data_IF_718511450128
#
_entry.id   IF_718511450128
#
_cell.length_a   1.000
_cell.length_b   1.000
_cell.length_c   1.000
_cell.angle_alpha   90.00
_cell.angle_beta   90.00
_cell.angle_gamma   90.00
#
_symmetry.space_group_name_H-M   'P 1'
#
loop_
_entity.id
_entity.type
_entity.pdbx_description
1 polymer ?
#
# COMPACT_ATOMS: atom_id res chain seq x y z
N UNK A 1 -26.01 0.38 2.93
CA UNK A 1 -24.69 1.82 2.83
C UNK A 1 -25.39 2.46 1.17
N UNK A 2 -25.93 3.01 0.79
CA UNK A 2 -26.45 3.51 -0.21
C UNK A 2 -25.14 4.27 -1.14
N UNK A 3 -24.29 4.64 -0.27
CA UNK A 3 -23.13 5.15 -1.10
C UNK A 3 -22.17 4.48 -1.82
N UNK A 4 -22.50 3.06 -1.59
CA UNK A 4 -21.43 2.31 -2.23
C UNK A 4 -22.09 1.78 -3.38
N UNK A 5 -23.25 1.42 -4.08
CA UNK A 5 -24.35 1.10 -4.87
C UNK A 5 -23.76 1.71 -6.01
N UNK A 6 -23.33 2.72 -6.68
CA UNK A 6 -23.57 3.40 -7.68
C UNK A 6 -21.75 3.03 -7.88
N UNK A 7 -20.69 2.54 -7.10
CA UNK A 7 -19.88 1.68 -7.37
C UNK A 7 -19.51 0.27 -8.35
N UNK A 8 -20.85 -0.22 -7.90
CA UNK A 8 -21.67 -1.80 -7.89
C UNK A 8 -22.01 -1.48 -9.16
N UNK A 9 -22.80 -0.10 -9.69
CA UNK A 9 -23.18 -0.39 -11.39
C UNK A 9 -22.12 0.16 -11.93
N UNK A 10 -21.40 1.58 -11.63
CA UNK A 10 -20.70 2.24 -12.63
C UNK A 10 -19.36 1.41 -12.82
N UNK A 11 -18.72 0.62 -11.71
CA UNK A 11 -17.14 0.24 -12.20
C UNK A 11 -17.26 -0.79 -11.08
N UNK A 12 -18.35 -2.05 -11.53
CA UNK A 12 -18.27 -3.27 -11.14
C UNK A 12 -16.88 -4.20 -10.77
N UNK A 13 -16.50 -4.34 -11.89
CA UNK A 13 -15.06 -4.81 -12.53
C UNK A 13 -14.01 -4.28 -11.76
N UNK A 14 -13.73 -2.59 -12.01
CA UNK A 14 -12.82 -2.10 -10.88
C UNK A 14 -12.83 -2.70 -9.57
N UNK A 15 -14.26 -2.24 -8.72
CA UNK A 15 -14.23 -2.41 -7.78
C UNK A 15 -14.03 -3.89 -7.17
N UNK A 16 -14.24 -4.84 -7.72
CA UNK A 16 -14.51 -6.31 -7.32
C UNK A 16 -12.29 -6.56 -7.50
N UNK A 17 -11.92 -6.28 -8.32
CA UNK A 17 -10.22 -6.08 -8.83
C UNK A 17 -9.68 -5.56 -7.89
N UNK A 18 -10.30 -4.43 -7.28
CA UNK A 18 -9.65 -3.56 -5.62
C UNK A 18 -9.72 -4.34 -4.41
N UNK A 19 -10.75 -4.67 -4.48
CA UNK A 19 -11.60 -5.42 -2.98
C UNK A 19 -10.71 -7.19 -2.96
N UNK A 20 -10.39 -7.47 -4.25
CA UNK A 20 -9.71 -8.85 -4.69
C UNK A 20 -8.40 -8.72 -4.10
N UNK A 21 -7.66 -7.94 -4.60
CA UNK A 21 -6.26 -7.91 -5.08
C UNK A 21 -5.65 -6.85 -3.84
N UNK A 22 -6.24 -6.07 -3.53
CA UNK A 22 -5.91 -4.90 -2.19
C UNK A 22 -5.53 -6.12 -1.24
N UNK A 23 -6.33 -6.82 -0.86
CA UNK A 23 -6.50 -7.36 0.49
C UNK A 23 -6.05 -8.56 0.22
N UNK A 24 -4.88 -9.11 -0.80
CA UNK A 24 -4.46 -10.26 -1.23
C UNK A 24 -2.94 -9.93 -1.12
N UNK A 25 -2.75 -8.57 -2.00
CA UNK A 25 -1.09 -7.38 -1.30
C UNK A 25 -0.97 -7.55 0.07
N UNK A 26 -1.82 -7.08 0.96
CA UNK A 26 -1.83 -6.88 2.32
C UNK A 26 -1.25 -8.62 2.94
N UNK A 27 -2.14 -9.67 2.42
CA UNK A 27 -1.73 -11.07 3.14
C UNK A 27 -0.41 -11.63 2.67
N UNK A 28 0.03 -11.14 1.59
CA UNK A 28 1.01 -11.36 1.14
C UNK A 28 2.62 -10.55 1.75
N UNK A 29 2.43 -9.48 1.97
CA UNK A 29 3.51 -8.36 2.51
C UNK A 29 4.31 -8.73 3.72
N UNK A 30 3.69 -9.79 4.64
CA UNK A 30 5.02 -10.54 6.31
C UNK A 30 5.80 -11.09 5.18
N UNK A 31 5.11 -12.08 4.34
CA UNK A 31 6.33 -13.05 3.69
C UNK A 31 6.92 -12.04 2.85
N UNK A 32 6.62 -10.93 2.05
CA UNK A 32 8.24 -10.34 1.41
C UNK A 32 8.88 -9.89 2.53
N UNK A 33 8.76 -9.41 3.40
CA UNK A 33 9.64 -9.27 4.65
C UNK A 33 10.41 -10.57 4.81
N UNK A 34 9.93 -11.32 5.51
CA UNK A 34 10.31 -12.47 6.21
C UNK A 34 12.18 -13.12 5.52
N UNK A 35 13.14 -13.04 6.62
CA UNK A 35 14.31 -13.38 6.30
C UNK A 35 14.40 -14.95 5.86
N UNK A 36 13.99 -15.50 7.07
CA UNK A 36 13.86 -16.79 7.14
C UNK A 36 13.35 -17.61 5.55
N UNK A 37 12.17 -16.99 5.34
CA UNK A 37 11.58 -17.88 3.83
C UNK A 37 12.51 -17.39 3.03
N UNK A 38 13.10 -16.25 2.81
CA UNK A 38 13.81 -15.67 1.58
C UNK A 38 15.52 -16.66 1.63
N UNK A 39 15.75 -17.00 3.04
CA UNK A 39 17.06 -17.72 2.96
C UNK A 39 16.75 -19.29 2.33
N UNK A 40 15.91 -19.70 3.26
CA UNK A 40 15.23 -21.38 3.24
C UNK A 40 14.76 -21.82 2.54
N UNK A 41 13.99 -21.11 1.41
CA UNK A 41 13.18 -21.32 0.31
C UNK A 41 12.60 -20.34 -0.74
N UNK A 42 14.09 -20.02 -1.40
CA UNK A 42 14.38 -18.63 -2.07
C UNK A 42 13.17 -19.08 -3.57
N UNK A 43 13.01 -19.96 -4.04
CA UNK A 43 11.77 -20.28 -4.70
C UNK A 43 10.29 -20.38 -4.59
N UNK A 44 10.24 -19.89 -3.28
CA UNK A 44 8.89 -19.90 -2.79
C UNK A 44 8.70 -18.24 -2.32
N UNK A 45 9.53 -17.45 -2.07
CA UNK A 45 9.96 -16.16 -1.87
C UNK A 45 9.40 -15.38 -3.52
N UNK A 46 10.51 -16.21 -4.47
CA UNK A 46 10.09 -15.29 -5.88
C UNK A 46 8.75 -15.30 -6.03
N UNK A 47 8.49 -16.44 -5.98
CA UNK A 47 6.54 -17.31 -6.72
C UNK A 47 5.53 -15.87 -5.68
N UNK A 48 5.88 -15.68 -4.24
CA UNK A 48 5.10 -15.01 -3.70
C UNK A 48 4.98 -13.64 -3.86
N UNK A 49 6.60 -13.39 -4.50
CA UNK A 49 6.46 -11.81 -4.68
C UNK A 49 6.46 -11.40 -6.18
N UNK A 50 6.08 -11.97 -6.78
CA UNK A 50 5.10 -12.22 -7.94
C UNK A 50 3.89 -11.87 -7.90
N UNK A 51 3.22 -12.91 -7.32
CA UNK A 51 1.97 -12.76 -6.88
C UNK A 51 1.45 -11.45 -6.01
N UNK A 52 2.35 -10.93 -5.00
CA UNK A 52 2.49 -9.60 -4.70
C UNK A 52 2.63 -8.48 -5.40
N UNK A 53 3.63 -8.54 -6.36
CA UNK A 53 3.45 -7.73 -7.20
C UNK A 53 2.34 -7.25 -8.09
N UNK A 54 1.97 -8.66 -8.70
CA UNK A 54 0.20 -8.61 -9.81
C UNK A 54 -0.66 -7.97 -8.66
N UNK A 55 -0.65 -8.57 -7.36
CA UNK A 55 -1.61 -7.75 -6.67
C UNK A 55 -1.70 -6.60 -6.37
N UNK A 56 -0.26 -5.70 -6.25
CA UNK A 56 -0.29 -4.35 -6.48
C UNK A 56 -0.87 -3.89 -7.70
N UNK A 57 -0.41 -4.56 -8.65
CA UNK A 57 -0.44 -3.52 -10.29
C UNK A 57 -1.87 -3.58 -10.30
N UNK A 58 -2.51 -4.70 -10.04
CA UNK A 58 -4.09 -4.80 -10.09
C UNK A 58 -4.80 -4.39 -9.74
N UNK A 59 -4.83 -4.16 -7.94
CA UNK A 59 -5.58 -3.43 -7.29
C UNK A 59 -5.42 -1.77 -7.01
N UNK A 60 -3.41 -1.51 -7.30
CA UNK A 60 -3.81 -0.07 -7.76
C UNK A 60 -4.28 0.78 -8.78
N UNK A 61 -4.13 0.00 -10.17
CA UNK A 61 -4.62 0.28 -11.22
C UNK A 61 -6.20 0.19 -11.06
N UNK A 62 -7.02 -0.67 -10.17
CA UNK A 62 -8.58 -0.47 -10.26
C UNK A 62 -8.66 0.33 -9.07
N UNK A 63 -8.30 0.58 -8.35
CA UNK A 63 -8.21 1.95 -7.26
C UNK A 63 -8.46 3.15 -8.26
N UNK A 64 -7.44 3.80 -9.22
CA UNK A 64 -7.21 4.59 -9.80
C UNK A 64 -8.38 5.36 -11.10
N UNK A 65 -8.95 3.52 -11.62
CA UNK A 65 -9.90 3.67 -11.87
C UNK A 65 -11.02 4.29 -11.42
N UNK A 66 -11.42 3.78 -10.03
CA UNK A 66 -12.55 4.15 -8.64
C UNK A 66 -12.47 5.81 -8.80
N UNK A 67 -11.42 6.28 -8.47
CA UNK A 67 -10.93 7.82 -8.46
C UNK A 67 -12.52 8.84 -9.22
N UNK A 68 -13.05 8.51 -10.57
CA UNK A 68 -13.78 9.31 -11.29
C UNK A 68 -15.27 9.38 -10.28
N UNK A 69 -15.43 8.36 -9.98
CA UNK A 69 -16.53 7.83 -8.90
C UNK A 69 -16.50 8.18 -7.39
N UNK A 70 -15.34 8.99 -6.99
CA UNK A 70 -14.86 9.26 -5.50
C UNK A 70 -16.06 10.46 -5.18
N UNK A 71 -16.75 10.23 -4.58
CA UNK A 71 -17.84 11.33 -3.26
C UNK A 71 -17.40 12.07 -2.93
N UNK A 72 -16.22 11.35 -2.69
CA UNK A 72 -15.21 12.64 -0.99
C UNK A 72 -15.04 13.94 -1.80
N UNK A 73 -14.32 14.90 -0.68
CA UNK A 73 -13.31 15.93 -1.70
C UNK A 73 -12.13 15.30 -2.39
N UNK A 74 -11.84 16.29 -3.57
CA UNK A 74 -10.91 16.45 -4.21
C UNK A 74 -9.92 16.14 -3.96
N UNK A 75 -9.52 16.48 -2.33
CA UNK A 75 -8.48 16.62 -1.68
C UNK A 75 -7.68 15.24 -1.24
N UNK A 76 -9.07 14.58 -0.65
CA UNK A 76 -9.23 13.19 -0.33
C UNK A 76 -8.54 12.14 -1.70
N UNK A 77 -9.38 12.35 -2.76
CA UNK A 77 -9.09 11.83 -3.91
C UNK A 77 -7.61 12.23 -4.74
N UNK A 78 -6.96 13.27 -4.22
CA UNK A 78 -5.51 13.54 -4.83
C UNK A 78 -5.00 12.28 -3.88
N UNK A 79 -4.97 12.44 -2.51
CA UNK A 79 -4.27 11.37 -1.61
C UNK A 79 -4.51 10.31 -1.74
N UNK A 80 -6.01 9.88 -2.32
CA UNK A 80 -5.68 8.14 -2.52
C UNK A 80 -4.83 7.52 -4.23
N UNK A 81 -5.06 8.97 -5.17
CA UNK A 81 -4.24 8.42 -5.94
C UNK A 81 -3.02 8.83 -5.97
N UNK A 82 -2.33 9.61 -5.12
CA UNK A 82 -1.15 9.45 -5.16
C UNK A 82 -0.52 8.40 -4.54
N UNK A 83 -1.37 7.79 -3.37
CA UNK A 83 -0.72 6.49 -3.20
C UNK A 83 -0.84 5.38 -4.03
N UNK A 84 -1.70 5.31 -4.62
CA UNK A 84 -2.06 4.51 -5.55
C UNK A 84 -0.96 4.22 -6.52
N UNK A 85 -0.39 5.89 -7.41
CA UNK A 85 0.80 5.50 -8.11
C UNK A 85 1.75 5.14 -7.46
N UNK A 86 2.23 5.44 -6.26
CA UNK A 86 3.41 5.71 -5.61
C UNK A 86 3.37 4.02 -5.14
N UNK A 87 2.66 2.87 -4.69
CA UNK A 87 2.61 2.47 -4.66
C UNK A 87 2.74 1.27 -5.65
N UNK A 88 2.35 1.40 -6.57
CA UNK A 88 2.48 0.85 -8.02
C UNK A 88 4.12 1.13 -8.47
N UNK A 89 4.31 2.23 -8.68
CA UNK A 89 5.91 2.76 -9.18
C UNK A 89 6.92 2.64 -8.16
N UNK A 90 6.62 2.35 -6.75
CA UNK A 90 7.76 1.71 -5.44
C UNK A 90 7.94 0.19 -5.83
N UNK A 91 6.77 -0.42 -6.13
CA UNK A 91 6.99 -1.88 -6.10
C UNK A 91 7.42 -2.31 -7.64
N UNK A 92 7.07 -1.37 -8.64
CA UNK A 92 7.96 -1.77 -9.65
C UNK A 92 9.38 -1.53 -10.30
N UNK A 93 9.75 -0.51 -9.17
CA UNK A 93 11.02 -0.31 -9.47
C UNK A 93 12.07 -0.95 -8.18
N UNK A 94 11.49 -1.72 -7.20
CA UNK A 94 11.74 -2.71 -6.53
C UNK A 94 11.75 -4.18 -6.80
N UNK A 95 11.41 -4.17 -7.83
CA UNK A 95 10.94 -5.47 -8.53
C UNK A 95 12.38 -5.60 -9.74
N UNK A 96 12.12 -4.08 -10.46
CA UNK A 96 13.68 -3.63 -11.47
C UNK A 96 14.93 -3.99 -10.49
N UNK A 97 15.31 -3.37 -9.32
CA UNK A 97 16.30 -3.53 -9.06
C UNK A 97 16.62 -5.22 -8.46
N UNK A 98 15.84 -5.84 -8.23
CA UNK A 98 16.21 -7.58 -8.16
C UNK A 98 16.62 -7.97 -9.76
N UNK A 99 15.68 -7.70 -10.63
CA UNK A 99 15.80 -7.98 -12.21
C UNK A 99 17.83 -7.56 -12.10
N UNK A 100 18.02 -6.28 -12.13
CA UNK A 100 18.99 -6.18 -12.08
C UNK A 100 20.17 -6.54 -11.17
N UNK A 101 20.33 -7.59 -10.22
CA UNK A 101 20.96 -8.12 -9.10
C UNK A 101 21.22 -7.32 -8.17
N UNK A 102 20.96 -6.34 -7.83
CA UNK A 102 20.80 -5.28 -7.03
C UNK A 102 19.90 -5.63 -5.92
N UNK A 103 20.13 -6.51 -5.06
CA UNK A 103 18.93 -7.06 -3.79
C UNK A 103 19.20 -6.55 -3.02
N UNK A 104 20.23 -5.20 -2.30
CA UNK A 104 20.17 -4.49 -1.75
C UNK A 104 19.34 -2.94 -1.69
N UNK A 105 19.42 -2.64 -2.77
CA UNK A 105 18.63 -1.18 -3.06
C UNK A 105 16.85 -2.47 -3.70
N UNK A 106 16.79 -3.40 -4.15
CA UNK A 106 15.60 -4.43 -4.18
C UNK A 106 14.85 -4.15 -2.77
N UNK A 107 15.72 -4.55 -1.32
CA UNK A 107 14.85 -4.38 0.03
C UNK A 107 14.95 -3.33 0.13
N UNK A 108 15.24 -2.51 -0.33
CA UNK A 108 15.29 -1.05 0.55
C UNK A 108 13.88 -0.10 -0.22
N UNK A 109 13.60 -0.46 -1.50
CA UNK A 109 12.25 -0.52 -1.87
C UNK A 109 11.00 -1.51 -1.86
N UNK A 110 11.04 -3.12 -1.28
CA UNK A 110 10.41 -3.61 -0.94
C UNK A 110 9.18 -2.90 0.25
N UNK A 111 10.40 -2.55 1.16
CA UNK A 111 9.96 -2.18 2.51
C UNK A 111 9.35 -0.91 2.37
N UNK A 112 9.54 -0.24 1.48
CA UNK A 112 8.15 0.69 1.42
C UNK A 112 6.88 0.20 0.70
N UNK A 113 7.63 -0.55 -0.80
CA UNK A 113 5.94 -1.00 -0.99
C UNK A 113 5.40 -2.05 0.09
N UNK A 114 5.23 -2.55 1.14
CA UNK A 114 5.08 -3.38 2.56
C UNK A 114 4.53 -1.45 2.94
N UNK A 115 5.19 -0.83 3.21
CA UNK A 115 4.63 0.78 4.35
C UNK A 115 3.56 0.86 3.24
N UNK A 116 3.60 1.35 1.94
CA UNK A 116 2.11 1.82 1.47
C UNK A 116 0.91 0.42 1.14
N UNK A 117 1.52 -0.87 1.20
CA UNK A 117 0.51 -1.57 1.37
C UNK A 117 -0.01 -1.73 2.42
N UNK A 118 0.48 -1.27 3.83
CA UNK A 118 -0.36 -1.32 5.04
C UNK A 118 -1.09 -0.16 5.21
N UNK A 119 -1.02 0.97 4.36
CA UNK A 119 -1.96 1.91 4.69
C UNK A 119 -3.44 1.61 4.76
N UNK A 120 -4.07 0.18 4.03
CA UNK A 120 -5.49 0.01 4.30
C UNK A 120 -5.66 -0.30 5.97
N UNK A 121 -4.58 -0.43 5.97
CA UNK A 121 -4.54 -1.10 7.75
C UNK A 121 -4.57 0.27 8.36
N UNK A 122 -3.51 1.28 8.33
CA UNK A 122 -3.57 2.46 8.68
C UNK A 122 -4.70 3.28 8.68
N UNK A 123 -5.39 3.21 7.50
CA UNK A 123 -6.59 3.99 7.22
C UNK A 123 -7.69 3.22 8.19
N UNK A 124 -8.30 2.27 8.25
CA UNK A 124 -9.03 2.09 9.31
C UNK A 124 -8.16 2.11 11.15
N UNK A 125 -7.53 1.93 11.22
CA UNK A 125 -7.02 2.27 12.61
C UNK A 125 -7.40 4.16 13.02
N UNK A 126 -7.26 4.74 11.97
CA UNK A 126 -7.27 6.07 12.30
C UNK A 126 -8.59 6.78 11.70
N UNK A 127 -9.44 5.91 10.70
CA UNK A 127 -10.85 6.09 10.45
C UNK A 127 -11.87 5.76 11.96
N UNK A 128 -11.86 4.98 12.77
CA UNK A 128 -12.47 4.06 12.89
C UNK A 128 -12.71 5.13 14.50
N UNK A 129 -11.59 5.68 15.31
CA UNK A 129 -12.14 6.49 16.05
C UNK A 129 -12.52 7.76 15.68
N UNK A 130 -12.45 8.30 14.43
CA UNK A 130 -12.80 9.58 14.41
C UNK A 130 -14.11 9.28 14.25
N UNK A 131 -15.20 8.65 13.43
CA UNK A 131 -16.02 8.60 12.97
C UNK A 131 -16.94 8.02 14.75
N UNK A 132 -15.91 7.51 15.28
CA UNK A 132 -16.65 7.23 17.09
C UNK A 132 -16.54 8.98 17.79
N UNK A 133 -16.00 9.64 17.41
CA UNK A 133 -15.93 10.89 17.88
C UNK A 133 -16.70 11.73 17.17
N UNK A 134 -17.82 11.34 16.18
CA UNK A 134 -18.35 12.11 15.46
C UNK A 134 -17.88 12.79 14.41
N UNK A 135 -16.91 13.17 13.82
CA UNK A 135 -16.19 13.55 12.27
C UNK A 135 -17.22 13.81 11.33
N UNK A 136 -17.45 14.03 10.32
CA UNK A 136 -18.01 13.66 9.13
C UNK A 136 -16.72 12.58 7.93
N UNK A 137 -17.90 11.85 7.49
CA UNK A 137 -17.06 10.66 6.23
C UNK A 137 -16.18 11.73 5.62
N UNK A 138 -16.64 12.99 5.07
CA UNK A 138 -15.86 14.10 4.12
C UNK A 138 -14.14 14.15 5.13
N UNK A 139 -14.32 14.79 6.16
CA UNK A 139 -13.35 15.42 7.35
C UNK A 139 -12.37 13.56 7.45
N UNK A 140 -13.34 12.72 7.50
CA UNK A 140 -12.18 11.54 7.95
C UNK A 140 -11.56 10.88 6.88
N UNK A 141 -12.08 11.17 5.39
CA UNK A 141 -11.50 10.68 4.31
C UNK A 141 -10.29 11.82 4.15
N UNK A 142 -10.01 13.09 4.23
CA UNK A 142 -9.28 13.93 3.76
C UNK A 142 -7.98 13.96 5.02
N UNK A 143 -8.32 13.26 6.07
CA UNK A 143 -7.14 13.25 7.18
C UNK A 143 -6.61 11.61 6.74
N UNK A 144 -7.52 10.52 6.38
CA UNK A 144 -7.42 9.31 6.01
C UNK A 144 -6.35 9.04 4.96
N UNK A 145 -6.47 10.01 3.86
CA UNK A 145 -6.50 9.65 2.66
C UNK A 145 -4.81 10.11 2.38
N UNK A 146 -3.86 10.71 3.15
CA UNK A 146 -2.95 11.33 3.06
C UNK A 146 -1.81 10.50 4.58
N UNK A 147 -2.61 10.37 5.83
CA UNK A 147 -1.89 10.34 6.82
C UNK A 147 -1.96 8.82 6.88
N UNK A 148 -2.46 7.79 6.74
CA UNK A 148 -2.64 6.27 6.44
C UNK A 148 -1.65 5.99 5.70
N UNK A 149 -0.69 6.36 4.75
CA UNK A 149 0.30 6.27 4.24
C UNK A 149 1.53 7.04 4.29
N UNK A 150 1.33 8.17 4.58
CA UNK A 150 2.33 9.24 5.03
C UNK A 150 3.34 8.66 6.62
N UNK A 151 1.74 8.68 7.35
CA UNK A 151 2.94 8.20 8.70
C UNK A 151 3.50 6.49 8.76
N UNK A 152 3.28 5.94 7.83
CA UNK A 152 3.52 4.50 7.71
C UNK A 152 5.33 4.75 7.00
N UNK A 153 5.23 5.49 5.91
CA UNK A 153 6.66 5.96 5.29
C UNK A 153 7.51 6.40 6.58
N UNK A 154 6.73 7.96 6.94
CA UNK A 154 7.59 8.05 8.04
C UNK A 154 8.27 7.45 9.09
N UNK A 155 7.35 6.49 9.66
CA UNK A 155 7.89 5.66 10.61
C UNK A 155 9.39 4.57 10.02
N UNK A 156 9.28 4.12 8.89
CA UNK A 156 9.98 3.15 8.07
C UNK A 156 11.37 3.78 7.74
N UNK A 157 11.07 5.15 7.28
CA UNK A 157 12.26 6.63 7.29
C UNK A 157 13.36 6.45 8.22
N UNK A 158 12.64 7.02 9.24
CA UNK A 158 13.01 6.94 10.54
C UNK A 158 13.70 6.17 11.51
N UNK A 159 13.20 5.07 11.17
CA UNK A 159 13.61 3.36 11.40
C UNK A 159 14.61 3.14 10.84
N UNK A 160 15.03 3.22 9.25
CA UNK A 160 16.06 2.82 8.56
C UNK A 160 17.34 3.90 8.71
N UNK A 161 16.77 5.07 9.26
CA UNK A 161 18.39 5.98 9.44
C UNK A 161 18.80 5.69 10.19
N UNK A 162 18.02 5.17 12.00
CA UNK A 162 18.88 4.66 13.34
C UNK A 162 19.44 3.85 12.93
N UNK A 163 19.10 2.94 12.03
CA UNK A 163 19.78 1.87 11.94
C UNK A 163 21.20 2.11 11.26
N UNK A 164 21.19 3.20 10.45
CA UNK A 164 22.46 3.11 9.06
C UNK A 164 23.42 4.07 10.33
N UNK A 165 22.57 4.25 10.92
CA UNK A 165 23.47 5.10 12.44
C UNK A 165 24.30 4.76 12.84
N UNK A 166 23.25 3.64 13.33
CA UNK A 166 23.67 2.72 14.57
C UNK A 166 25.39 1.75 13.94
N UNK A 167 25.01 1.06 12.72
CA UNK A 167 25.51 0.61 12.36
C UNK A 167 27.05 1.34 12.00
N UNK A 168 27.49 3.00 12.06
CA UNK A 168 28.36 3.71 11.59
C UNK A 168 29.19 4.09 13.05
N UNK A 169 28.53 3.93 14.20
CA UNK A 169 29.36 4.12 15.62
C UNK A 169 29.83 2.63 16.22
N UNK A 170 29.18 1.59 15.76
CA UNK A 170 29.60 -0.02 16.18
C UNK A 170 30.58 -0.32 15.43
#
# INVERSE_FOLDING_TARGET
MPAMAHYLADYPLSLATHLLFGPLALLLAPFQLWQGLRQRRPGLHRWLGRLYGLSILGGGLASLTLLPGFEGSRFAALGFGTLAVLWIGVTLWGIGRARAGDIAAHRRWMRRSVALTFAAVTLRLIMAPLIAAGWSVTETYEITAWGSWLVNLAVLEIWQRRRVQRARIA
#
